data_IF_028342612947
#
_entry.id   IF_028342612947
#
_cell.length_a   1.000
_cell.length_b   1.000
_cell.length_c   1.000
_cell.angle_alpha   90.00
_cell.angle_beta   90.00
_cell.angle_gamma   90.00
#
_symmetry.space_group_name_H-M   'P 1'
#
loop_
_entity.id
_entity.type
_entity.pdbx_description
1 polymer ?
#
# COMPACT_ATOMS: atom_id res chain seq x y z
N UNK A 1 -0.63 -7.26 11.10
CA UNK A 1 -1.57 -7.27 11.64
C UNK A 1 -2.32 -8.05 11.66
N UNK A 2 -2.20 -9.37 11.84
CA UNK A 2 -2.89 -10.24 11.43
C UNK A 2 -4.49 -10.43 11.35
N UNK A 3 -4.49 -10.48 12.70
CA UNK A 3 -6.09 -10.04 12.87
C UNK A 3 -7.10 -9.46 12.28
N UNK A 4 -6.71 -8.26 11.87
CA UNK A 4 -7.70 -7.36 11.03
C UNK A 4 -7.68 -8.11 9.51
N UNK A 5 -6.72 -8.58 9.23
CA UNK A 5 -6.58 -8.98 7.13
C UNK A 5 -7.58 -10.76 7.44
N UNK A 6 -7.28 -10.89 8.86
CA UNK A 6 -8.36 -12.39 8.56
C UNK A 6 -9.97 -11.89 9.06
N UNK A 7 -9.76 -10.85 9.87
CA UNK A 7 -11.65 -10.29 9.68
C UNK A 7 -12.25 -9.92 8.51
N UNK A 8 -11.06 -8.99 7.64
CA UNK A 8 -11.87 -8.49 6.51
C UNK A 8 -11.68 -10.26 5.25
N UNK A 9 -10.95 -10.90 5.29
CA UNK A 9 -11.23 -12.07 4.96
C UNK A 9 -12.73 -12.87 5.04
N UNK A 10 -12.76 -12.77 6.57
CA UNK A 10 -14.06 -13.31 7.03
C UNK A 10 -15.58 -12.69 6.41
N UNK A 11 -15.27 -10.94 6.18
CA UNK A 11 -16.28 -10.27 5.45
C UNK A 11 -16.32 -10.55 4.19
N UNK A 12 -15.29 -10.59 3.17
CA UNK A 12 -15.32 -10.80 2.09
C UNK A 12 -15.98 -12.56 1.64
N UNK A 13 -15.87 -13.35 2.42
CA UNK A 13 -16.81 -14.52 2.18
C UNK A 13 -17.74 -15.03 2.80
N UNK A 14 -18.25 -13.51 3.44
CA UNK A 14 -19.66 -13.65 3.96
C UNK A 14 -20.62 -13.23 1.72
N UNK A 15 -21.21 -13.72 1.58
CA UNK A 15 -22.00 -13.75 0.22
C UNK A 15 -22.47 -12.31 -0.15
N UNK A 16 -22.18 -11.92 -1.23
CA UNK A 16 -22.58 -10.70 -1.88
C UNK A 16 -24.36 -11.10 -1.64
N UNK A 17 -24.38 -9.89 -0.40
CA UNK A 17 -26.03 -9.81 0.35
C UNK A 17 -26.55 -9.99 1.22
N UNK A 18 -25.27 -10.96 1.90
CA UNK A 18 -25.50 -11.29 3.27
C UNK A 18 -25.22 -9.87 4.22
N UNK A 19 -26.56 -9.31 5.21
CA UNK A 19 -26.43 -8.59 6.02
C UNK A 19 -25.38 -9.29 7.15
N UNK A 20 -24.30 -7.59 7.59
CA UNK A 20 -23.81 -8.15 8.49
C UNK A 20 -23.46 -7.03 9.23
N UNK A 21 -22.99 -7.05 10.87
CA UNK A 21 -22.90 -6.07 11.47
C UNK A 21 -21.31 -5.92 12.23
N UNK A 22 -20.32 -4.65 11.54
CA UNK A 22 -19.30 -4.24 11.99
C UNK A 22 -18.66 -4.81 13.29
N UNK A 23 -19.73 -4.65 14.15
CA UNK A 23 -19.19 -5.01 15.36
C UNK A 23 -19.01 -6.22 16.51
N UNK A 24 -20.05 -6.97 15.53
CA UNK A 24 -20.07 -8.65 16.18
C UNK A 24 -18.82 -8.72 15.17
N UNK A 25 -18.30 -8.39 13.97
CA UNK A 25 -16.92 -9.02 13.29
C UNK A 25 -15.90 -8.31 14.03
N UNK A 26 -16.01 -7.07 14.67
CA UNK A 26 -14.44 -6.16 15.66
C UNK A 26 -14.77 -7.17 17.00
N UNK A 27 -15.54 -7.52 17.63
CA UNK A 27 -15.93 -8.40 18.94
C UNK A 27 -15.04 -9.68 18.66
N UNK A 28 -15.57 -10.48 17.63
CA UNK A 28 -14.83 -11.98 17.33
C UNK A 28 -13.36 -11.94 17.38
N UNK A 29 -12.99 -11.17 16.30
CA UNK A 29 -11.43 -10.33 16.24
C UNK A 29 -10.77 -9.98 17.41
N UNK A 30 -11.15 -9.21 18.02
CA UNK A 30 -10.85 -8.10 19.16
C UNK A 30 -10.20 -6.99 18.39
N UNK A 31 -10.45 -6.42 17.59
CA UNK A 31 -10.07 -5.51 16.65
C UNK A 31 -11.34 -4.18 16.25
N UNK A 32 -10.46 -2.69 16.44
CA UNK A 32 -11.34 -1.74 16.65
C UNK A 32 -12.59 -1.88 15.58
N UNK A 33 -13.48 -1.90 15.86
CA UNK A 33 -14.59 -1.46 14.85
C UNK A 33 -14.85 -0.73 14.12
N UNK A 34 -14.09 0.15 14.02
CA UNK A 34 -13.58 1.93 13.19
C UNK A 34 -12.44 1.19 11.94
N UNK A 35 -11.50 0.72 12.68
CA UNK A 35 -10.51 0.08 11.90
C UNK A 35 -10.87 -0.51 11.04
N UNK A 36 -11.52 -1.36 11.51
CA UNK A 36 -11.79 -2.54 10.61
C UNK A 36 -13.26 -2.54 9.27
N UNK A 37 -14.35 -1.28 9.70
CA UNK A 37 -14.87 -0.55 8.67
C UNK A 37 -14.13 0.17 7.67
N UNK A 38 -13.32 0.97 8.20
CA UNK A 38 -12.41 1.66 7.40
C UNK A 38 -11.40 1.35 6.21
N UNK A 39 -10.89 -0.14 6.81
CA UNK A 39 -10.07 -0.55 6.15
C UNK A 39 -10.96 -1.88 4.81
N UNK A 40 -11.69 -2.04 5.64
CA UNK A 40 -12.73 -3.23 4.52
C UNK A 40 -13.49 -2.09 2.73
N UNK A 41 -13.60 -0.95 3.64
CA UNK A 41 -14.31 -0.12 2.73
C UNK A 41 -13.58 0.85 1.56
N UNK A 42 -11.88 0.23 1.76
CA UNK A 42 -10.76 1.02 1.42
C UNK A 42 -11.01 2.29 1.30
N UNK A 43 -11.47 3.07 2.29
CA UNK A 43 -11.65 4.53 2.59
C UNK A 43 -10.12 4.82 2.95
N UNK A 44 -9.30 3.77 3.51
CA UNK A 44 -7.98 4.48 3.41
C UNK A 44 -7.37 4.76 1.64
N UNK A 45 -7.11 6.03 1.74
CA UNK A 45 -6.12 6.24 0.66
C UNK A 45 -4.80 5.36 0.25
N UNK A 46 -4.43 4.60 -0.54
CA UNK A 46 -3.34 4.38 -0.51
C UNK A 46 -2.55 5.57 0.08
N UNK A 47 -1.25 4.88 1.15
CA UNK A 47 -0.64 5.78 1.84
C UNK A 47 0.64 6.40 0.68
N UNK A 48 0.62 5.74 -0.29
CA UNK A 48 1.53 6.32 -1.31
C UNK A 48 0.44 7.35 -2.51
N UNK A 49 1.35 8.29 -2.33
CA UNK A 49 0.76 9.42 -3.65
C UNK A 49 0.57 9.61 -4.60
N UNK A 50 0.86 8.24 -5.31
CA UNK A 50 1.16 8.22 -6.65
C UNK A 50 0.10 7.44 -7.42
N UNK A 51 -0.51 8.04 -8.68
CA UNK A 51 -1.38 7.54 -9.28
C UNK A 51 -0.85 5.88 -10.20
N UNK A 52 -1.64 4.19 -9.91
CA UNK A 52 -1.38 3.57 -10.32
C UNK A 52 0.05 3.22 -11.06
N UNK A 53 -0.11 3.81 -12.46
CA UNK A 53 1.13 4.05 -13.47
C UNK A 53 2.04 4.54 -13.03
N UNK A 54 2.20 5.47 -12.30
CA UNK A 54 3.39 5.99 -11.77
C UNK A 54 4.54 4.98 -11.11
N UNK A 55 3.60 4.45 -10.17
CA UNK A 55 3.97 3.89 -8.91
C UNK A 55 4.91 1.81 -10.35
N UNK A 56 3.89 1.77 -11.12
CA UNK A 56 4.47 0.80 -11.85
C UNK A 56 5.50 0.83 -12.52
N UNK A 57 5.67 2.17 -13.49
CA UNK A 57 6.81 2.47 -13.75
C UNK A 57 7.92 2.67 -12.77
N UNK A 58 8.02 2.72 -11.97
CA UNK A 58 9.03 3.08 -10.98
C UNK A 58 9.52 1.88 -9.92
N UNK A 59 8.37 1.27 -9.91
CA UNK A 59 8.81 -0.75 -9.31
C UNK A 59 9.82 -1.23 -10.37
N UNK A 60 9.16 -1.02 -11.62
CA UNK A 60 9.98 -1.95 -12.79
C UNK A 60 11.55 -1.24 -12.96
N UNK A 61 11.78 0.10 -12.87
CA UNK A 61 12.82 0.73 -13.02
C UNK A 61 13.52 0.59 -11.33
N UNK A 62 13.36 0.26 -10.48
CA UNK A 62 14.24 -0.50 -9.92
C UNK A 62 14.07 -1.87 -9.67
N UNK A 63 13.56 -2.64 -9.82
CA UNK A 63 13.90 -3.85 -10.37
C UNK A 63 14.82 -3.88 -11.50
N UNK A 64 14.87 -3.86 -12.90
CA UNK A 64 15.68 -3.80 -13.63
C UNK A 64 17.04 -3.38 -12.99
N UNK A 65 17.02 -2.04 -12.32
CA UNK A 65 18.41 -2.01 -11.83
C UNK A 65 18.34 -2.77 -10.63
N UNK A 66 17.93 -3.20 -9.74
CA UNK A 66 18.38 -4.24 -9.20
C UNK A 66 18.96 -5.46 -9.27
N UNK A 67 18.31 -6.40 -10.96
CA UNK A 67 18.58 -7.31 -11.22
C UNK A 67 20.39 -6.98 -12.07
N UNK A 68 20.34 -5.71 -12.78
CA UNK A 68 21.63 -5.33 -12.74
C UNK A 68 23.01 -4.64 -11.93
N UNK A 69 22.27 -5.48 -10.48
CA UNK A 69 22.80 -5.22 -9.61
C UNK A 69 23.42 -4.06 -8.97
N UNK A 70 22.58 -3.33 -9.50
CA UNK A 70 22.98 -1.87 -9.10
C UNK A 70 21.66 -1.17 -8.42
N UNK A 71 21.40 -1.37 -7.22
CA UNK A 71 20.15 -0.97 -6.71
C UNK A 71 20.03 0.33 -6.48
N UNK A 72 19.44 1.21 -6.58
CA UNK A 72 18.87 2.40 -6.78
C UNK A 72 18.78 3.39 -5.15
N UNK A 73 19.53 4.25 -5.59
CA UNK A 73 19.90 4.90 -3.55
C UNK A 73 18.27 5.94 -3.83
N UNK A 74 18.24 6.43 -2.79
CA UNK A 74 17.45 7.27 -2.56
C UNK A 74 17.26 8.55 -2.96
N UNK A 75 18.16 9.41 -3.41
CA UNK A 75 18.54 10.35 -4.19
C UNK A 75 17.90 9.90 -5.84
N UNK A 76 18.43 8.60 -6.53
CA UNK A 76 17.96 8.17 -7.92
C UNK A 76 16.19 8.10 -7.81
N UNK A 77 15.70 7.54 -6.95
CA UNK A 77 14.36 7.33 -6.48
C UNK A 77 13.94 8.87 -6.97
N UNK A 78 14.20 9.29 -5.96
CA UNK A 78 13.76 10.77 -5.85
C UNK A 78 13.83 11.76 -7.37
N UNK A 79 14.62 11.45 -7.82
CA UNK A 79 15.28 12.44 -9.54
C UNK A 79 14.23 12.02 -10.04
N UNK A 80 14.50 10.60 -10.20
CA UNK A 80 13.52 10.01 -11.14
C UNK A 80 11.94 10.25 -11.36
N UNK A 81 11.34 10.35 -10.06
CA UNK A 81 10.05 10.80 -9.64
C UNK A 81 9.83 12.30 -9.78
N UNK A 82 11.13 13.33 -9.84
CA UNK A 82 10.63 14.53 -9.74
C UNK A 82 10.79 14.75 -11.48
N UNK A 83 11.27 13.74 -12.10
CA UNK A 83 11.32 14.23 -13.53
C UNK A 83 9.97 13.49 -14.39
N UNK A 84 9.61 12.35 -13.54
CA UNK A 84 8.27 12.18 -13.91
C UNK A 84 7.00 12.91 -13.76
N UNK A 85 7.03 13.48 -12.47
CA UNK A 85 5.99 14.47 -11.75
C UNK A 85 6.20 15.89 -12.68
N UNK A 86 7.38 16.32 -13.19
CA UNK A 86 7.53 16.96 -13.56
C UNK A 86 7.27 18.76 -12.21
N UNK A 87 8.00 18.37 -11.13
CA UNK A 87 7.23 18.42 -10.22
C UNK A 87 8.59 17.86 -9.13
N UNK A 88 9.10 18.83 -8.17
CA UNK A 88 10.22 18.26 -6.70
C UNK A 88 9.75 17.44 -6.08
N UNK A 89 10.19 16.53 -5.74
CA UNK A 89 9.72 15.29 -4.43
C UNK A 89 10.20 15.55 -3.47
N UNK A 90 9.88 15.59 -2.30
CA UNK A 90 10.62 15.40 -1.02
C UNK A 90 10.89 14.14 -0.20
N UNK A 91 11.82 14.33 0.50
CA UNK A 91 13.24 12.67 0.77
C UNK A 91 11.85 12.37 2.01
N UNK A 92 11.08 13.12 2.26
CA UNK A 92 9.89 12.17 3.39
C UNK A 92 9.11 11.17 2.35
N UNK A 93 9.01 11.74 1.18
CA UNK A 93 7.72 10.98 0.33
C UNK A 93 8.87 9.91 -0.06
N UNK A 94 9.90 10.06 -0.22
CA UNK A 94 10.70 8.76 -0.68
C UNK A 94 10.62 7.64 0.29
N UNK A 95 11.02 8.39 1.53
CA UNK A 95 10.64 7.06 2.96
C UNK A 95 9.13 6.22 2.72
N UNK A 96 8.07 7.41 2.30
CA UNK A 96 7.28 6.16 2.48
C UNK A 96 6.55 6.02 1.50
N UNK A 97 7.20 5.95 0.31
CA UNK A 97 7.39 5.05 -1.19
C UNK A 97 8.09 4.01 -0.68
N UNK A 98 9.06 3.69 -0.19
CA UNK A 98 9.85 2.65 0.17
C UNK A 98 8.74 1.89 0.78
N UNK A 99 8.41 2.55 2.23
CA UNK A 99 7.52 1.92 3.29
C UNK A 99 6.46 0.99 2.39
N UNK A 100 5.63 1.75 1.48
CA UNK A 100 4.20 0.97 1.25
C UNK A 100 4.88 0.44 0.06
N UNK A 101 5.74 0.12 -0.64
CA UNK A 101 6.14 -0.96 -1.93
C UNK A 101 7.19 -2.14 -1.40
N UNK A 102 7.52 -1.85 0.23
CA UNK A 102 8.24 -2.65 0.68
C UNK A 102 8.21 -4.47 0.19
N UNK A 103 6.61 -5.11 0.09
CA UNK A 103 6.76 -5.98 -0.53
C UNK A 103 6.79 -6.60 -1.68
N UNK A 104 7.24 -5.26 -2.51
CA UNK A 104 6.87 -5.41 -4.18
C UNK A 104 8.27 -4.94 -4.66
N UNK A 105 9.49 -4.38 -3.62
CA UNK A 105 10.44 -4.09 -3.60
C UNK A 105 11.53 -5.48 -3.54
N UNK A 106 11.37 -6.48 -1.96
CA UNK A 106 12.05 -7.65 -1.37
C UNK A 106 11.79 -8.76 -2.37
N UNK A 107 11.29 -9.05 -3.35
CA UNK A 107 10.63 -9.97 -3.78
C UNK A 107 11.45 -10.16 -5.32
#
# INVERSE_FOLDING_TARGET
MPAIDEAIAYIDSLALGEKFEYAKVAKMYSVNRITLSRRHQRVQRPRCTLSPHQEAKLVRYIKELTERRLPPTRSIIRNFMSKLATKDVSKSWVTRFINCNKNKLTS
#
